data_IF_443311222936
#
_entry.id   IF_443311222936
#
_cell.length_a   1.000
_cell.length_b   1.000
_cell.length_c   1.000
_cell.angle_alpha   90.00
_cell.angle_beta   90.00
_cell.angle_gamma   90.00
#
_symmetry.space_group_name_H-M   'P 1'
#
loop_
_entity.id
_entity.type
_entity.pdbx_description
1 polymer ?
#
# COMPACT_ATOMS: atom_id res chain seq x y z
N UNK A 1 0.32 -16.49 7.23
CA UNK A 1 0.38 -15.39 6.33
C UNK A 1 0.93 -14.61 5.82
N UNK A 2 1.51 -14.32 5.08
CA UNK A 2 2.48 -12.85 5.31
C UNK A 2 2.26 -12.15 4.18
N UNK A 3 2.24 -10.31 4.68
CA UNK A 3 1.95 -9.25 3.17
C UNK A 3 3.10 -8.72 2.81
N UNK A 4 3.34 -7.88 1.67
CA UNK A 4 4.37 -7.69 1.01
C UNK A 4 3.65 -5.93 0.09
N UNK A 5 4.25 -5.20 0.45
CA UNK A 5 3.73 -4.35 -1.02
C UNK A 5 4.95 -5.09 -2.12
N UNK A 6 3.90 -4.47 -3.15
CA UNK A 6 4.85 -5.65 -4.77
C UNK A 6 4.99 -3.99 -5.49
N UNK A 7 4.02 -3.10 -5.09
CA UNK A 7 4.64 -1.65 -6.19
C UNK A 7 3.89 -0.94 -5.48
N UNK A 8 3.82 0.67 -5.42
CA UNK A 8 3.28 1.38 -4.94
C UNK A 8 3.15 2.75 -6.20
N UNK A 9 2.11 3.19 -6.76
CA UNK A 9 1.99 4.12 -7.90
C UNK A 9 1.31 5.26 -7.42
N UNK A 10 1.43 6.09 -8.08
CA UNK A 10 3.18 7.06 -8.39
C UNK A 10 4.19 6.37 -7.41
N UNK A 11 5.71 6.15 -8.12
CA UNK A 11 6.38 5.68 -7.22
C UNK A 11 7.05 7.08 -5.82
N UNK A 12 6.56 7.87 -5.96
CA UNK A 12 6.96 9.17 -4.87
C UNK A 12 6.00 8.30 -3.58
N UNK A 13 4.90 7.00 -3.66
CA UNK A 13 4.03 6.89 -2.61
C UNK A 13 5.32 5.78 -1.82
N UNK A 14 6.08 5.50 -2.71
CA UNK A 14 6.71 4.06 -2.10
C UNK A 14 7.75 4.72 -0.90
N UNK A 15 7.93 5.46 -0.35
CA UNK A 15 8.31 6.57 0.69
C UNK A 15 7.15 6.77 1.88
N UNK A 16 5.87 7.05 1.52
CA UNK A 16 4.92 7.26 2.21
C UNK A 16 4.06 6.12 2.84
N UNK A 17 3.40 5.47 2.47
CA UNK A 17 2.91 4.04 2.92
C UNK A 17 4.20 2.83 3.37
N UNK A 18 3.96 2.36 4.76
CA UNK A 18 4.17 1.12 4.96
C UNK A 18 3.24 -0.09 5.33
N UNK A 19 3.56 -1.18 5.47
CA UNK A 19 2.73 -2.40 5.15
C UNK A 19 3.42 -2.75 6.22
N UNK A 20 2.41 -3.57 7.58
CA UNK A 20 2.57 -4.29 8.47
C UNK A 20 2.72 -6.10 7.69
N UNK A 21 3.70 -6.43 7.93
CA UNK A 21 4.09 -7.83 6.90
C UNK A 21 3.16 -9.31 7.93
N UNK A 22 2.64 -8.73 8.82
CA UNK A 22 2.23 -9.87 10.16
C UNK A 22 0.90 -9.29 10.24
N UNK A 23 0.24 -8.27 9.97
CA UNK A 23 -1.53 -7.81 10.14
C UNK A 23 -1.97 -6.98 8.78
N UNK A 24 -1.17 -7.31 8.01
CA UNK A 24 -1.90 -6.44 6.27
C UNK A 24 -1.79 -4.90 7.11
N UNK A 25 -1.84 -4.07 8.22
CA UNK A 25 -2.25 -2.49 8.54
C UNK A 25 -0.98 -1.78 7.52
N UNK A 26 -1.74 -1.09 6.83
CA UNK A 26 -1.17 0.32 6.24
C UNK A 26 -1.21 1.20 6.86
N UNK A 27 -0.01 1.95 7.50
CA UNK A 27 0.23 3.41 8.14
C UNK A 27 0.85 4.36 7.19
N UNK A 28 0.93 6.18 6.92
CA UNK A 28 1.49 6.89 6.41
C UNK A 28 3.12 7.11 7.34
N UNK A 29 4.04 7.36 6.69
CA UNK A 29 4.77 7.99 7.20
C UNK A 29 5.04 9.38 7.11
N UNK A 30 4.89 10.20 6.37
CA UNK A 30 4.65 11.23 5.91
C UNK A 30 3.43 12.06 5.23
N UNK A 31 3.25 13.65 5.06
CA UNK A 31 2.42 14.10 4.65
C UNK A 31 1.69 13.50 3.40
N UNK A 32 0.44 13.97 2.80
CA UNK A 32 -0.07 13.78 1.70
C UNK A 32 -0.62 15.39 1.16
N UNK A 33 -0.03 15.45 0.19
CA UNK A 33 -0.16 16.64 -0.93
C UNK A 33 -1.51 16.66 -1.76
N UNK A 34 -2.49 16.73 -1.93
CA UNK A 34 -3.75 17.05 -3.13
C UNK A 34 -3.45 17.49 -4.10
N UNK A 35 -2.05 18.37 -3.91
CA UNK A 35 -2.07 19.18 -5.43
C UNK A 35 -0.86 18.90 -6.23
N UNK A 36 -0.36 17.55 -5.46
CA UNK A 36 0.55 16.94 -5.97
C UNK A 36 0.41 15.42 -6.67
N UNK A 37 -0.19 14.88 -5.46
CA UNK A 37 -0.68 13.74 -5.86
C UNK A 37 -2.21 13.37 -5.54
N UNK A 38 -3.59 13.29 -6.05
CA UNK A 38 -4.59 12.73 -5.71
C UNK A 38 -4.86 11.76 -5.47
N UNK A 39 -3.92 10.51 -5.93
CA UNK A 39 -4.46 9.22 -5.69
C UNK A 39 -3.67 8.23 -5.96
N UNK A 40 -3.55 7.10 -4.73
CA UNK A 40 -2.17 6.06 -5.06
C UNK A 40 -2.95 4.86 -5.21
N UNK A 41 -1.93 4.15 -6.14
CA UNK A 41 -2.13 2.58 -5.65
C UNK A 41 -1.42 1.55 -5.37
N UNK A 42 -1.63 0.84 -4.74
CA UNK A 42 -0.67 -0.20 -3.71
C UNK A 42 -0.99 -1.84 -4.30
N UNK A 43 -0.34 -2.80 -4.81
CA UNK A 43 -0.52 -3.85 -4.94
C UNK A 43 0.47 -4.70 -3.88
N UNK A 44 -0.50 -5.46 -3.30
CA UNK A 44 -0.24 -6.52 -2.21
C UNK A 44 0.02 -7.73 -2.55
N UNK A 45 1.15 -8.48 -2.24
CA UNK A 45 0.73 -9.67 -2.33
C UNK A 45 1.04 -10.69 -1.04
N UNK A 46 0.52 -11.37 -0.68
CA UNK A 46 0.21 -12.27 0.77
C UNK A 46 0.54 -14.02 0.64
N UNK A 47 1.41 -14.32 1.29
CA UNK A 47 1.92 -16.16 0.78
C UNK A 47 1.23 -16.31 2.21
N UNK A 48 1.24 -17.75 2.32
CA UNK A 48 1.02 -18.19 3.35
C UNK A 48 2.19 -19.11 3.76
N UNK A 49 2.00 -20.65 4.89
CA UNK A 49 2.86 -20.93 5.70
C UNK A 49 3.03 -22.25 4.74
N UNK A 50 2.77 -22.53 3.72
CA UNK A 50 2.43 -24.03 2.75
C UNK A 50 4.06 -24.15 2.41
N UNK A 51 4.16 -25.93 1.52
CA UNK A 51 5.09 -25.87 1.27
C UNK A 51 4.45 -26.76 -0.22
N UNK A 52 4.72 -26.04 -1.79
CA UNK A 52 4.75 -24.98 -1.57
C UNK A 52 3.97 -23.68 -1.21
N UNK A 53 4.48 -22.41 -0.83
CA UNK A 53 3.84 -21.60 -0.25
C UNK A 53 2.25 -21.24 -1.50
N UNK A 54 1.25 -20.81 -1.37
CA UNK A 54 0.15 -20.57 -1.97
C UNK A 54 0.02 -19.01 -1.78
N UNK A 55 0.14 -17.87 -2.97
CA UNK A 55 0.03 -16.35 -2.98
C UNK A 55 -1.18 -15.89 -3.14
N UNK A 56 -2.00 -14.88 -2.93
CA UNK A 56 -2.51 -13.98 -3.37
C UNK A 56 -2.46 -12.53 -4.02
N UNK A 57 -2.59 -11.89 -4.31
CA UNK A 57 -2.41 -10.42 -4.67
C UNK A 57 -3.91 -9.51 -4.61
N UNK A 58 -4.02 -8.57 -4.11
CA UNK A 58 -4.76 -7.43 -4.56
C UNK A 58 -4.21 -5.93 -4.67
N UNK A 59 -5.35 -5.21 -4.86
CA UNK A 59 -4.92 -3.71 -5.02
C UNK A 59 -5.97 -3.01 -3.97
N UNK A 60 -4.57 -2.13 -3.32
CA UNK A 60 -5.70 -0.91 -2.56
C UNK A 60 -5.22 0.47 -3.71
N UNK A 61 -6.56 1.07 -3.55
CA UNK A 61 -6.62 2.44 -4.35
C UNK A 61 -6.70 3.51 -2.64
N UNK A 62 -6.26 4.40 -2.66
CA UNK A 62 -6.52 5.38 -1.83
C UNK A 62 -6.11 6.81 -2.39
N UNK A 63 -7.42 7.46 -1.92
CA UNK A 63 -7.89 8.64 -3.10
C UNK A 63 -7.65 9.99 -1.12
N UNK A 64 -6.57 11.02 -1.98
CA UNK A 64 -6.40 11.46 -1.06
C UNK A 64 -7.51 12.67 -1.28
N UNK A 65 -8.29 13.07 -0.31
CA UNK A 65 -8.99 14.35 0.05
C UNK A 65 -8.78 15.86 0.30
N UNK A 66 -8.85 16.75 -0.53
CA UNK A 66 -8.81 18.37 0.04
C UNK A 66 -9.31 18.52 1.01
N UNK A 67 -8.75 19.41 1.74
CA UNK A 67 -9.63 19.92 3.56
C UNK A 67 -9.61 21.11 3.22
N UNK A 68 -9.24 21.84 2.23
CA UNK A 68 -9.83 23.23 1.91
C UNK A 68 -11.02 23.89 0.80
N UNK A 69 -11.59 22.88 0.54
CA UNK A 69 -12.49 23.33 -0.21
C UNK A 69 -13.89 23.13 0.84
#
# INVERSE_FOLDING_TARGET
ITFATSAIFPPKGSNLFILNAKTGEIRLTGALDFEDVRSYEIEIESADKGTPPLSAHCKVVVEVLDVND
#
